data_IF_288945418292
#
_entry.id   IF_288945418292
#
_cell.length_a   1.000
_cell.length_b   1.000
_cell.length_c   1.000
_cell.angle_alpha   90.00
_cell.angle_beta   90.00
_cell.angle_gamma   90.00
#
_symmetry.space_group_name_H-M   'P 1'
#
loop_
_entity.id
_entity.type
_entity.pdbx_description
1 polymer ?
#
# COMPACT_ATOMS: atom_id res chain seq x y z
N UNK A 1 -4.27 8.59 9.78
CA UNK A 1 -3.14 8.42 9.92
C UNK A 1 -2.28 8.64 8.63
N UNK A 2 -1.14 9.41 8.38
CA UNK A 2 -0.76 9.73 6.86
C UNK A 2 1.09 9.28 6.99
N UNK A 3 0.77 8.36 5.70
CA UNK A 3 2.49 8.34 5.65
C UNK A 3 2.63 8.24 4.14
N UNK A 4 3.98 8.24 4.13
CA UNK A 4 4.46 7.59 2.97
C UNK A 4 5.44 6.29 2.75
N UNK A 5 5.16 5.33 1.19
CA UNK A 5 6.39 4.33 1.68
C UNK A 5 6.17 4.41 -0.11
N UNK A 6 7.97 4.69 -0.43
CA UNK A 6 8.39 5.19 -1.81
C UNK A 6 7.48 5.81 -2.76
N UNK A 7 6.94 7.21 -2.23
CA UNK A 7 6.42 8.45 -3.11
C UNK A 7 4.72 7.85 -2.86
N UNK A 8 4.33 6.37 -2.73
CA UNK A 8 2.91 5.92 -2.07
C UNK A 8 2.18 6.93 -1.23
N UNK A 9 1.16 7.69 -0.67
CA UNK A 9 1.02 8.28 -0.06
C UNK A 9 -0.04 7.25 0.42
N UNK A 10 0.05 6.82 1.80
CA UNK A 10 -0.89 5.83 2.47
C UNK A 10 -1.93 6.55 3.34
N UNK A 11 -2.73 6.23 3.85
CA UNK A 11 -3.46 6.39 4.84
C UNK A 11 -4.36 5.52 6.14
N UNK A 12 -4.50 5.32 6.82
CA UNK A 12 -4.99 4.22 7.67
C UNK A 12 -6.27 4.29 8.11
N UNK A 13 -7.08 3.33 7.66
CA UNK A 13 -8.32 3.45 7.97
C UNK A 13 -8.89 3.47 9.24
N UNK A 14 -9.46 4.27 10.09
CA UNK A 14 -9.80 4.44 11.27
C UNK A 14 -10.85 3.02 11.74
N UNK A 15 -10.80 1.78 11.91
CA UNK A 15 -11.71 0.21 11.96
C UNK A 15 -11.43 -0.33 13.46
N UNK A 16 -12.37 -1.34 14.35
CA UNK A 16 -11.45 -1.66 15.05
C UNK A 16 -11.25 -2.95 13.98
N UNK A 17 -9.84 -3.00 14.22
CA UNK A 17 -8.54 -4.34 13.98
C UNK A 17 -8.60 -5.09 15.22
N UNK A 18 -9.54 -5.95 16.35
CA UNK A 18 -9.32 -6.27 17.14
C UNK A 18 -9.46 -7.70 16.33
N UNK A 19 -8.05 -8.67 16.89
CA UNK A 19 -7.97 -10.14 15.99
C UNK A 19 -7.51 -9.71 14.98
N UNK A 20 -7.00 -8.28 13.51
CA UNK A 20 -7.09 -8.98 12.58
C UNK A 20 -5.66 -8.93 12.16
N UNK A 21 -5.00 -9.88 11.31
CA UNK A 21 -3.80 -10.03 11.28
C UNK A 21 -3.09 -8.77 9.92
N UNK A 22 -3.90 -7.52 9.62
CA UNK A 22 -3.37 -6.91 8.30
C UNK A 22 -4.57 -5.74 8.81
N UNK A 23 -4.15 -4.33 8.34
CA UNK A 23 -4.41 -2.96 8.58
C UNK A 23 -4.62 -2.75 7.11
N UNK A 24 -6.04 -1.46 6.82
CA UNK A 24 -6.34 -1.04 5.64
C UNK A 24 -6.11 0.13 5.52
N UNK A 25 -5.73 0.61 4.12
CA UNK A 25 -4.39 1.65 4.22
C UNK A 25 -5.09 2.52 2.61
N UNK A 26 -5.88 3.51 2.69
CA UNK A 26 -6.24 4.43 1.18
C UNK A 26 -5.14 4.52 0.51
N UNK A 27 -5.17 4.74 -0.74
CA UNK A 27 -4.07 5.10 -1.44
C UNK A 27 -4.30 6.52 -2.29
N UNK A 28 -3.25 7.60 -2.41
CA UNK A 28 -3.31 8.79 -2.78
C UNK A 28 -4.86 9.58 -2.31
N UNK A 29 -5.32 9.13 -1.04
CA UNK A 29 -6.65 10.08 -0.77
C UNK A 29 -7.87 9.42 -1.40
N UNK A 30 -7.77 8.50 -2.47
CA UNK A 30 -8.41 7.55 -3.29
C UNK A 30 -9.54 6.89 -2.76
N UNK A 31 -10.45 6.16 -2.62
CA UNK A 31 -10.95 4.67 -2.28
C UNK A 31 -10.20 3.51 -2.63
N UNK A 32 -9.11 3.80 -3.02
CA UNK A 32 -8.52 2.79 -3.55
C UNK A 32 -7.57 2.13 -2.18
N UNK A 33 -7.19 1.21 -2.25
CA UNK A 33 -6.89 0.44 -0.70
C UNK A 33 -6.01 -0.47 -0.63
N UNK A 34 -5.36 -0.94 -0.01
CA UNK A 34 -4.62 -2.24 0.23
C UNK A 34 -4.70 -2.49 1.98
N UNK A 35 -4.28 -3.95 1.99
CA UNK A 35 -4.17 -4.71 3.08
C UNK A 35 -2.56 -4.54 3.18
N UNK A 36 -2.15 -4.07 4.74
CA UNK A 36 -1.06 -4.27 5.14
C UNK A 36 -0.86 -4.98 6.21
N UNK A 37 0.02 -6.29 6.24
CA UNK A 37 0.14 -6.86 7.36
C UNK A 37 0.78 -6.28 8.52
N UNK A 38 0.00 -6.64 9.95
CA UNK A 38 0.11 -6.60 11.28
C UNK A 38 1.70 -6.79 11.66
N UNK A 39 2.50 -7.40 11.10
CA UNK A 39 3.98 -7.85 11.11
C UNK A 39 4.84 -6.68 10.85
N UNK A 40 4.47 -5.95 9.38
CA UNK A 40 5.30 -4.60 8.86
C UNK A 40 4.80 -3.52 9.28
N UNK A 41 3.79 -3.51 10.68
CA UNK A 41 3.61 -2.20 11.21
C UNK A 41 3.57 -2.40 12.53
N UNK A 42 3.63 -0.94 13.44
CA UNK A 42 3.89 -0.43 14.67
C UNK A 42 2.51 -0.80 15.38
N UNK A 43 2.30 -0.35 16.35
CA UNK A 43 0.67 -0.84 16.72
C UNK A 43 -0.18 0.30 16.60
N UNK A 44 0.52 1.46 16.24
CA UNK A 44 -0.76 2.97 15.73
C UNK A 44 -0.77 2.79 14.11
N UNK A 45 -0.17 1.57 13.70
CA UNK A 45 -0.31 1.30 12.35
C UNK A 45 0.40 2.18 11.03
N UNK A 46 1.66 2.63 11.84
CA UNK A 46 2.94 2.93 11.13
C UNK A 46 3.68 2.14 10.67
N UNK A 47 3.91 2.46 9.68
CA UNK A 47 5.36 1.35 8.40
C UNK A 47 6.21 0.65 9.26
N UNK A 48 7.26 -0.21 9.75
CA UNK A 48 8.30 -0.19 10.60
C UNK A 48 9.19 0.42 9.50
N UNK A 49 10.57 0.91 10.06
CA UNK A 49 11.62 1.18 9.71
C UNK A 49 12.07 0.60 8.57
N UNK A 50 12.45 1.02 7.40
CA UNK A 50 13.57 -0.25 6.84
C UNK A 50 12.37 -1.30 6.15
N UNK A 51 10.91 -1.67 6.52
CA UNK A 51 10.52 -2.46 5.96
C UNK A 51 9.96 -2.96 4.58
N UNK A 52 10.13 -4.25 3.81
CA UNK A 52 9.91 -4.04 2.55
C UNK A 52 8.78 -4.91 2.23
N UNK A 53 7.75 -4.07 1.78
CA UNK A 53 6.37 -4.67 1.86
C UNK A 53 6.13 -4.24 0.18
N UNK A 54 6.87 -4.04 -0.39
CA UNK A 54 6.61 -4.15 -2.19
C UNK A 54 6.02 -4.61 -2.70
N UNK A 55 5.48 -6.33 -2.33
CA UNK A 55 4.88 -6.97 -2.61
C UNK A 55 3.46 -6.57 -2.45
N UNK A 56 2.88 -6.05 -1.46
CA UNK A 56 1.75 -5.75 -1.05
C UNK A 56 1.31 -5.12 -2.42
N UNK A 57 2.09 -3.89 -2.74
CA UNK A 57 1.94 -3.06 -3.96
C UNK A 57 2.14 -3.50 -5.66
N UNK A 58 3.11 -4.71 -5.55
CA UNK A 58 3.50 -5.29 -7.12
C UNK A 58 1.78 -5.91 -6.89
N UNK A 59 0.99 -6.57 -6.18
CA UNK A 59 -0.35 -7.17 -5.87
C UNK A 59 -1.29 -6.73 -6.71
N UNK A 60 -1.51 -5.09 -5.71
CA UNK A 60 -2.74 -3.67 -5.86
C UNK A 60 -1.94 -2.75 -7.10
N UNK A 61 -1.36 -3.65 -8.58
CA UNK A 61 -0.88 -2.76 -9.32
C UNK A 61 -1.95 -1.64 -10.12
N UNK A 62 -2.90 -2.48 -10.02
CA UNK A 62 -4.36 -2.12 -10.58
C UNK A 62 -5.26 -0.49 -9.90
N UNK A 63 -5.30 -0.87 -8.60
CA UNK A 63 -5.54 -0.12 -7.43
C UNK A 63 -4.62 1.40 -7.54
N UNK A 64 -3.00 1.19 -7.65
CA UNK A 64 -2.16 2.03 -8.10
C UNK A 64 -2.73 2.74 -8.96
N UNK A 65 -2.81 2.40 -10.05
CA UNK A 65 -2.76 3.08 -11.66
C UNK A 65 -4.09 3.82 -10.84
N UNK A 66 -5.41 3.64 -10.62
CA UNK A 66 -6.51 4.18 -10.49
C UNK A 66 -6.53 5.10 -9.00
N UNK A 67 -5.80 4.95 -8.73
CA UNK A 67 -4.95 5.92 -7.26
C UNK A 67 -4.30 7.12 -7.95
N UNK A 68 -3.80 6.84 -9.26
CA UNK A 68 -2.76 8.24 -9.77
C UNK A 68 -1.46 7.63 -10.07
N UNK A 69 -1.55 6.53 -9.36
CA UNK A 69 0.28 6.33 -9.60
C UNK A 69 0.71 5.28 -10.65
N UNK A 70 0.63 5.72 -11.83
CA UNK A 70 1.03 5.23 -12.95
C UNK A 70 2.99 5.52 -13.46
N UNK A 71 3.46 6.20 -12.86
CA UNK A 71 4.54 5.55 -13.13
C UNK A 71 5.47 4.58 -12.37
N UNK A 72 6.63 4.21 -12.99
CA UNK A 72 7.75 3.37 -12.03
C UNK A 72 7.85 4.18 -10.49
N UNK A 73 7.94 3.11 -9.88
CA UNK A 73 8.43 3.01 -8.54
C UNK A 73 9.21 2.16 -7.97
N UNK A 74 10.33 2.25 -7.27
CA UNK A 74 11.68 1.90 -7.60
C UNK A 74 11.07 0.42 -6.79
N UNK A 75 11.75 -0.19 -6.77
CA UNK A 75 11.32 -2.08 -6.68
C UNK A 75 9.76 -2.47 -6.75
N UNK A 76 9.10 -1.81 -7.07
CA UNK A 76 7.58 -1.98 -7.36
C UNK A 76 7.49 -2.81 -9.07
N UNK A 77 7.94 -3.42 -9.31
CA UNK A 77 7.94 -4.34 -10.54
C UNK A 77 6.13 -4.44 -11.28
N UNK A 78 5.93 -3.81 -12.18
CA UNK A 78 5.11 -3.92 -13.09
C UNK A 78 4.70 -5.58 -13.25
N UNK A 79 3.51 -6.22 -13.21
CA UNK A 79 3.23 -8.07 -14.07
C UNK A 79 3.61 -7.76 -15.51
N UNK A 80 4.45 -8.30 -16.06
CA UNK A 80 4.63 -8.75 -17.23
C UNK A 80 3.28 -8.42 -18.53
N UNK A 81 2.11 -8.80 -17.52
CA UNK A 81 0.73 -8.97 -18.40
C UNK A 81 0.16 -7.68 -18.63
N UNK A 82 0.92 -6.56 -17.67
CA UNK A 82 0.43 -5.32 -17.72
C UNK A 82 1.22 -4.80 -18.78
N UNK A 83 1.65 -4.91 -20.40
CA UNK A 83 2.26 -4.53 -20.89
C UNK A 83 0.92 -3.75 -21.66
N UNK A 84 0.26 -2.52 -21.41
CA UNK A 84 -0.34 -1.74 -22.33
C UNK A 84 0.22 -2.01 -23.71
N UNK A 85 -0.97 -2.42 -24.31
CA UNK A 85 -0.06 -2.17 -26.55
C UNK A 85 -0.68 -0.57 -26.46
#
# INVERSE_FOLDING_TARGET
MIQTYKGIRLELIKRNYKGCAARRFTLGGTNQNVWIPCKHLEADGTIKSGEDIDYVFRKAQRQLEIAGYTDPIPGIKRKSSDKKV
#
